data_IF_283110310120
#
_entry.id   IF_283110310120
#
_cell.length_a   1.000
_cell.length_b   1.000
_cell.length_c   1.000
_cell.angle_alpha   90.00
_cell.angle_beta   90.00
_cell.angle_gamma   90.00
#
_symmetry.space_group_name_H-M   'P 1'
#
loop_
_entity.id
_entity.type
_entity.pdbx_description
1 polymer ?
#
# COMPACT_ATOMS: atom_id res chain seq x y z
N UNK A 1 1.22 -7.72 -6.51
CA UNK A 1 2.60 -6.61 -6.87
C UNK A 1 2.87 -5.71 -6.62
N UNK A 2 3.56 -5.85 -5.48
CA UNK A 2 4.40 -5.08 -4.44
C UNK A 2 5.02 -3.82 -4.73
N UNK A 3 4.41 -2.47 -4.70
CA UNK A 3 5.38 -1.87 -4.76
C UNK A 3 5.74 -0.93 -3.58
N UNK A 4 6.58 -1.31 -2.73
CA UNK A 4 7.16 -0.65 -1.35
C UNK A 4 7.55 0.91 -2.32
N UNK A 5 7.11 1.88 -1.79
CA UNK A 5 7.55 3.09 -2.22
C UNK A 5 8.56 3.75 -1.04
N UNK A 6 10.06 3.80 -1.87
CA UNK A 6 10.91 3.78 -0.72
C UNK A 6 11.34 5.45 -0.77
N UNK A 7 10.33 6.68 0.08
CA UNK A 7 10.20 7.60 0.47
C UNK A 7 11.95 7.92 1.58
N UNK A 8 12.64 8.61 0.47
CA UNK A 8 13.66 9.72 0.90
C UNK A 8 14.19 9.45 2.30
N UNK A 9 15.46 9.12 2.50
CA UNK A 9 16.46 9.92 2.51
C UNK A 9 16.91 10.85 3.81
N UNK A 10 17.51 9.63 5.18
CA UNK A 10 17.97 10.50 6.14
C UNK A 10 19.46 11.01 5.54
N UNK A 11 19.37 12.31 5.85
CA UNK A 11 20.87 12.65 5.89
C UNK A 11 21.32 12.41 6.78
N UNK A 12 22.26 11.34 6.91
CA UNK A 12 23.47 10.54 8.02
C UNK A 12 24.69 10.97 6.79
N UNK A 13 25.55 12.09 6.88
CA UNK A 13 26.75 11.91 6.35
C UNK A 13 27.37 13.22 6.91
N UNK A 14 27.28 13.18 8.01
CA UNK A 14 28.86 14.05 8.96
C UNK A 14 29.92 13.74 8.07
N UNK A 15 29.98 15.17 6.97
CA UNK A 15 31.57 15.38 6.72
C UNK A 15 32.09 16.29 7.10
N UNK A 16 33.00 15.62 8.53
CA UNK A 16 34.07 15.81 8.63
C UNK A 16 34.96 17.42 7.52
N UNK A 17 35.14 18.15 8.86
CA UNK A 17 35.49 19.66 8.56
C UNK A 17 35.93 19.98 9.69
N UNK A 18 36.89 19.35 10.24
CA UNK A 18 38.13 19.42 11.51
C UNK A 18 38.73 20.98 10.81
N UNK A 19 38.45 21.78 10.42
CA UNK A 19 39.46 23.24 10.14
C UNK A 19 39.45 23.63 11.63
N UNK A 20 40.65 23.33 12.03
CA UNK A 20 41.61 24.41 12.72
C UNK A 20 41.05 25.59 12.60
N UNK A 21 39.91 26.34 13.02
CA UNK A 21 40.18 27.52 12.94
C UNK A 21 40.84 28.56 14.12
N UNK A 22 41.82 28.76 13.52
CA UNK A 22 42.46 29.85 14.09
C UNK A 22 41.90 31.08 13.69
N UNK A 23 41.18 31.71 15.03
CA UNK A 23 40.23 32.53 15.49
C UNK A 23 40.89 34.15 14.58
N UNK A 24 41.15 34.16 13.30
CA UNK A 24 41.39 35.56 13.00
C UNK A 24 40.25 36.34 13.13
N UNK A 25 40.41 36.71 14.50
CA UNK A 25 39.43 38.12 14.81
C UNK A 25 40.11 39.07 14.08
N UNK A 26 38.56 39.49 13.03
CA UNK A 26 38.71 40.61 12.43
C UNK A 26 39.74 41.38 13.19
N UNK A 27 40.25 42.54 12.13
CA UNK A 27 41.26 43.86 12.56
C UNK A 27 40.44 44.82 13.45
N UNK A 28 39.52 45.01 12.82
CA UNK A 28 38.35 46.18 13.47
C UNK A 28 37.81 45.37 14.87
N UNK A 29 37.32 43.96 14.81
CA UNK A 29 36.51 43.51 16.37
C UNK A 29 38.08 43.30 16.88
N UNK A 30 38.84 42.83 16.51
CA UNK A 30 39.97 43.32 17.99
C UNK A 30 40.44 45.06 17.86
N UNK A 31 40.49 45.52 17.37
CA UNK A 31 40.46 46.96 17.95
C UNK A 31 39.17 47.56 18.06
N UNK A 32 37.85 47.24 18.41
CA UNK A 32 36.90 47.30 18.99
C UNK A 32 37.24 46.94 20.50
N UNK A 33 37.82 46.05 20.99
CA UNK A 33 38.15 45.40 22.18
C UNK A 33 38.96 45.82 22.67
N UNK A 34 40.32 45.89 21.87
CA UNK A 34 41.23 46.82 22.56
C UNK A 34 40.81 48.17 23.01
N UNK A 35 39.97 48.95 22.35
CA UNK A 35 39.45 50.38 22.63
C UNK A 35 38.50 50.44 24.21
N UNK A 36 38.24 49.66 24.00
CA UNK A 36 37.17 49.23 24.86
C UNK A 36 37.87 48.44 26.19
N UNK A 37 39.15 48.30 26.20
CA UNK A 37 40.40 47.73 27.36
C UNK A 37 41.08 48.78 27.45
N UNK A 38 41.55 49.98 26.81
CA UNK A 38 42.44 50.96 27.13
C UNK A 38 41.53 52.27 27.93
N UNK A 39 39.88 52.12 28.10
CA UNK A 39 39.37 52.93 28.39
C UNK A 39 39.44 52.66 30.22
N UNK A 40 39.98 51.77 30.59
CA UNK A 40 39.54 50.83 31.61
C UNK A 40 41.11 51.11 32.78
N UNK A 41 41.00 51.46 34.11
CA UNK A 41 42.10 51.57 35.00
C UNK A 41 43.17 50.76 35.03
N UNK A 42 44.16 50.77 35.09
CA UNK A 42 45.03 49.83 35.53
C UNK A 42 44.27 48.42 36.90
N UNK A 43 44.17 49.29 37.80
CA UNK A 43 43.48 48.29 38.30
C UNK A 43 42.34 47.57 38.50
N UNK A 44 41.30 48.13 37.32
CA UNK A 44 40.55 47.91 36.78
C UNK A 44 40.95 46.35 35.68
N UNK A 45 41.99 46.66 35.45
CA UNK A 45 42.62 45.53 34.32
C UNK A 45 43.62 44.57 35.20
N UNK A 46 44.17 44.86 36.34
CA UNK A 46 44.72 43.62 37.39
C UNK A 46 43.14 43.22 38.01
N UNK A 47 42.09 43.59 38.43
CA UNK A 47 41.28 42.98 38.83
C UNK A 47 40.63 42.01 37.55
N UNK A 48 40.69 42.21 36.38
CA UNK A 48 39.69 41.82 35.07
C UNK A 48 40.78 40.41 34.57
N UNK A 49 42.18 40.44 35.39
CA UNK A 49 42.78 39.71 34.98
C UNK A 49 42.91 38.36 36.22
N UNK A 50 42.76 39.13 37.53
CA UNK A 50 42.72 38.20 38.68
C UNK A 50 41.81 37.83 39.05
N UNK A 51 40.29 38.15 38.34
CA UNK A 51 38.79 37.50 39.10
C UNK A 51 38.73 37.08 38.25
N UNK A 52 37.94 35.86 38.16
CA UNK A 52 37.30 35.08 36.96
C UNK A 52 35.48 35.62 36.82
N UNK A 53 35.38 35.87 37.82
CA UNK A 53 34.17 36.92 37.71
C UNK A 53 33.64 37.93 37.05
N UNK A 54 34.81 38.84 37.39
CA UNK A 54 34.99 40.51 36.96
C UNK A 54 34.83 40.09 35.18
N UNK A 55 35.89 39.29 34.95
CA UNK A 55 36.52 38.75 33.93
C UNK A 55 35.07 38.46 33.37
N UNK A 56 34.24 37.25 33.34
CA UNK A 56 32.78 36.85 32.60
C UNK A 56 32.39 37.58 32.88
N UNK A 57 31.88 38.78 33.85
CA UNK A 57 30.75 40.19 33.85
C UNK A 57 31.13 41.25 32.51
N UNK A 58 32.72 41.57 32.42
CA UNK A 58 33.08 42.48 31.16
C UNK A 58 32.83 41.15 30.23
N UNK A 59 33.08 40.12 29.56
CA UNK A 59 32.37 39.36 28.62
C UNK A 59 31.35 39.47 28.66
N UNK A 60 30.64 39.54 29.69
CA UNK A 60 28.95 39.49 28.99
C UNK A 60 28.45 41.00 29.32
N UNK A 61 29.07 42.05 29.34
CA UNK A 61 29.08 43.67 28.77
C UNK A 61 28.96 44.00 27.48
N UNK A 62 30.49 42.45 26.88
CA UNK A 62 30.54 43.08 25.42
C UNK A 62 28.99 43.19 24.18
N UNK A 63 29.03 44.21 23.28
CA UNK A 63 27.66 44.16 22.90
C UNK A 63 27.48 42.57 21.75
N UNK A 64 28.69 42.33 20.93
CA UNK A 64 29.09 41.34 20.36
C UNK A 64 28.54 39.73 21.27
N UNK A 65 29.01 39.88 22.29
CA UNK A 65 28.50 38.43 23.52
C UNK A 65 27.08 38.56 24.00
N UNK A 66 26.60 40.14 24.17
CA UNK A 66 25.09 39.79 24.21
C UNK A 66 24.35 39.63 23.01
N UNK A 67 24.49 40.36 21.75
CA UNK A 67 23.88 39.79 20.75
C UNK A 67 23.91 38.22 20.55
N UNK A 68 25.20 37.72 20.47
CA UNK A 68 25.44 35.86 20.52
C UNK A 68 24.41 35.27 21.48
N UNK A 69 24.42 35.63 23.22
CA UNK A 69 23.64 35.43 23.80
C UNK A 69 22.05 35.52 23.45
N UNK A 70 21.86 36.14 23.00
CA UNK A 70 19.81 37.24 22.59
C UNK A 70 19.85 35.93 21.25
N UNK A 71 20.67 35.41 20.42
CA UNK A 71 20.25 34.84 18.98
C UNK A 71 20.46 33.56 19.88
N UNK A 72 21.18 33.04 20.48
CA UNK A 72 21.37 31.69 21.20
C UNK A 72 20.32 31.03 21.73
N UNK A 73 20.04 32.21 22.81
CA UNK A 73 17.85 32.19 23.35
C UNK A 73 17.06 32.14 22.46
N UNK A 74 16.98 33.07 21.15
CA UNK A 74 15.61 32.96 20.12
C UNK A 74 15.96 31.68 19.73
N UNK A 75 17.11 30.99 19.68
CA UNK A 75 17.29 29.66 18.81
C UNK A 75 16.78 28.55 19.59
N UNK A 76 17.16 28.38 20.97
CA UNK A 76 16.78 27.66 22.25
C UNK A 76 15.27 27.83 22.34
N UNK A 77 14.53 29.01 21.96
CA UNK A 77 13.25 29.32 21.94
C UNK A 77 12.41 28.71 20.71
N UNK A 78 12.72 28.95 19.98
CA UNK A 78 12.34 28.34 18.42
C UNK A 78 12.44 26.42 18.36
N UNK A 79 13.44 26.30 19.00
CA UNK A 79 13.70 24.58 18.53
C UNK A 79 12.83 24.10 19.91
N UNK A 80 12.87 24.34 21.19
CA UNK A 80 11.13 24.25 21.95
C UNK A 80 10.31 24.77 21.76
N UNK A 81 10.00 25.61 20.82
CA UNK A 81 8.21 25.43 20.15
C UNK A 81 8.14 24.62 19.23
N UNK A 82 9.49 24.61 18.21
CA UNK A 82 9.43 23.51 17.18
C UNK A 82 8.96 21.68 17.85
N UNK A 83 9.75 21.40 18.82
CA UNK A 83 9.82 20.59 19.51
C UNK A 83 8.28 19.89 20.14
N UNK A 84 7.90 20.90 20.70
CA UNK A 84 6.27 21.04 21.23
C UNK A 84 5.13 20.52 20.29
N UNK A 85 5.25 21.62 19.27
CA UNK A 85 4.62 21.32 17.85
C UNK A 85 4.50 19.81 17.14
N UNK A 86 5.73 19.43 17.14
CA UNK A 86 6.32 18.00 16.45
C UNK A 86 5.38 17.46 17.74
N UNK A 87 5.55 16.67 18.64
CA UNK A 87 5.15 16.49 19.80
C UNK A 87 3.57 16.37 20.14
N UNK A 88 2.92 17.42 20.13
CA UNK A 88 1.36 17.63 19.98
C UNK A 88 0.88 16.75 18.49
N UNK A 89 2.03 16.66 17.01
CA UNK A 89 0.98 16.40 15.72
C UNK A 89 1.34 14.41 15.85
N UNK A 90 2.04 13.92 17.23
CA UNK A 90 2.33 12.62 17.37
C UNK A 90 1.42 12.05 17.62
N UNK A 91 0.36 12.42 18.57
CA UNK A 91 -1.03 11.51 18.35
C UNK A 91 -1.51 11.43 17.31
N UNK A 92 -2.22 12.25 16.97
CA UNK A 92 -2.65 12.49 15.14
C UNK A 92 -2.12 11.31 14.14
N UNK A 93 -0.38 11.18 14.03
CA UNK A 93 0.42 10.19 13.43
C UNK A 93 0.04 9.13 13.68
N UNK A 94 0.12 8.84 15.04
CA UNK A 94 -0.04 7.30 15.23
C UNK A 94 -1.59 6.80 15.07
N UNK A 95 -2.14 7.89 15.59
CA UNK A 95 -3.98 7.44 15.22
C UNK A 95 -4.03 7.06 13.42
N UNK A 96 -3.66 8.09 12.63
CA UNK A 96 -3.86 7.80 11.09
C UNK A 96 -3.25 6.42 10.81
N UNK A 97 -1.91 6.13 10.90
CA UNK A 97 -0.89 4.54 11.06
C UNK A 97 -1.71 3.61 11.30
N UNK A 98 -3.09 3.63 12.68
CA UNK A 98 -3.38 2.73 12.91
C UNK A 98 -4.84 2.69 12.38
N UNK A 99 -5.62 3.50 11.77
CA UNK A 99 -6.63 3.68 11.00
C UNK A 99 -6.24 2.92 9.60
N UNK A 100 -4.98 3.52 8.98
CA UNK A 100 -4.37 2.90 7.88
C UNK A 100 -4.24 1.38 7.94
N UNK A 101 -3.67 0.69 9.15
CA UNK A 101 -3.41 -0.85 9.57
C UNK A 101 -4.84 -1.03 9.30
N UNK A 102 -5.88 -0.75 10.09
CA UNK A 102 -6.86 -1.53 10.15
C UNK A 102 -7.64 -1.53 8.93
N UNK A 103 -7.72 -0.38 7.78
CA UNK A 103 -8.40 -0.20 6.77
C UNK A 103 -7.73 -1.51 6.03
N UNK A 104 -6.31 -1.36 6.10
CA UNK A 104 -5.81 -2.75 5.02
C UNK A 104 -6.08 -4.17 5.83
N UNK A 105 -6.02 -4.56 6.92
CA UNK A 105 -5.98 -5.90 7.73
C UNK A 105 -7.60 -6.57 7.83
N UNK A 106 -8.47 -5.48 7.24
CA UNK A 106 -9.96 -5.69 7.20
C UNK A 106 -10.47 -5.18 5.86
N UNK A 107 -10.43 -4.58 5.88
CA UNK A 107 -11.56 -3.63 4.76
C UNK A 107 -10.70 -3.80 3.56
N UNK A 108 -10.11 -4.08 3.50
CA UNK A 108 -9.37 -4.55 1.69
C UNK A 108 -8.81 -6.35 1.80
N UNK A 109 -8.83 -6.64 2.41
CA UNK A 109 -8.94 -8.26 3.24
C UNK A 109 -9.94 -8.83 2.47
N UNK A 110 -11.26 -8.00 3.07
CA UNK A 110 -12.57 -8.47 2.89
C UNK A 110 -13.11 -8.47 1.66
N UNK A 111 -12.48 -7.07 0.83
CA UNK A 111 -13.11 -6.73 -0.53
C UNK A 111 -12.07 -7.54 -1.22
N UNK A 112 -10.89 -8.11 -0.91
CA UNK A 112 -10.21 -9.23 -1.97
C UNK A 112 -11.18 -10.31 -1.71
N UNK A 113 -10.83 -11.30 -0.27
CA UNK A 113 -11.60 -12.69 -0.63
C UNK A 113 -12.71 -12.59 -1.25
N UNK A 114 -13.80 -11.31 -1.11
CA UNK A 114 -15.24 -11.29 -2.21
C UNK A 114 -14.66 -11.65 -3.42
N UNK A 115 -13.70 -10.52 -3.60
CA UNK A 115 -13.76 -10.40 -5.32
C UNK A 115 -13.02 -12.14 -5.62
N UNK A 116 -12.05 -12.44 -4.82
CA UNK A 116 -11.81 -14.17 -5.43
C UNK A 116 -13.03 -15.17 -5.50
N UNK A 117 -13.80 -14.99 -4.29
CA UNK A 117 -14.89 -15.77 -4.41
C UNK A 117 -15.65 -15.35 -5.68
N UNK A 118 -15.74 -14.46 -6.41
CA UNK A 118 -16.18 -14.01 -7.56
C UNK A 118 -16.05 -14.31 -8.68
N UNK A 119 -14.54 -14.57 -9.02
CA UNK A 119 -13.86 -15.24 -9.56
C UNK A 119 -13.83 -16.52 -9.87
N UNK A 120 -13.75 -17.17 -8.93
CA UNK A 120 -14.38 -18.82 -8.67
C UNK A 120 -15.83 -18.89 -9.43
N UNK A 121 -16.22 -18.20 -8.79
CA UNK A 121 -18.12 -18.42 -9.43
C UNK A 121 -17.87 -18.24 -11.09
N UNK A 122 -17.51 -17.09 -11.29
CA UNK A 122 -17.30 -16.81 -13.28
C UNK A 122 -16.73 -18.09 -13.88
N UNK A 123 -15.38 -18.43 -13.40
CA UNK A 123 -14.74 -19.60 -13.86
C UNK A 123 -15.37 -20.96 -14.22
N UNK A 124 -16.02 -21.30 -12.80
CA UNK A 124 -17.16 -22.24 -12.77
C UNK A 124 -18.64 -21.88 -13.75
N UNK A 125 -19.09 -20.79 -13.72
CA UNK A 125 -19.97 -20.59 -14.76
C UNK A 125 -19.12 -20.59 -15.64
N UNK A 126 -18.02 -20.39 -16.59
CA UNK A 126 -17.58 -20.14 -17.82
C UNK A 126 -17.46 -21.19 -18.13
N UNK A 127 -16.70 -22.21 -17.24
CA UNK A 127 -16.52 -23.87 -17.54
C UNK A 127 -18.04 -24.79 -18.13
N UNK A 128 -19.22 -24.08 -17.07
CA UNK A 128 -20.47 -24.85 -17.44
C UNK A 128 -21.08 -24.36 -19.03
N UNK A 129 -21.14 -23.23 -19.28
CA UNK A 129 -20.97 -22.40 -20.35
C UNK A 129 -20.16 -22.66 -21.69
N UNK A 130 -18.59 -23.22 -21.37
CA UNK A 130 -17.98 -23.71 -22.88
C UNK A 130 -18.53 -23.76 -23.66
N UNK A 131 -18.36 -23.69 -25.02
CA UNK A 131 -19.40 -24.20 -26.17
C UNK A 131 -19.09 -26.13 -26.49
N UNK A 132 -17.51 -26.31 -25.90
CA UNK A 132 -17.37 -28.05 -26.02
C UNK A 132 -17.97 -28.63 -24.81
N UNK A 133 -18.42 -27.63 -23.34
CA UNK A 133 -18.92 -29.06 -22.41
C UNK A 133 -20.77 -29.05 -23.02
N UNK A 134 -21.39 -27.72 -23.42
CA UNK A 134 -22.75 -27.59 -23.77
C UNK A 134 -22.38 -28.46 -25.15
N UNK A 135 -21.67 -28.91 -26.23
CA UNK A 135 -21.80 -29.80 -27.00
C UNK A 135 -21.65 -31.25 -26.41
N UNK A 136 -20.53 -31.36 -25.51
CA UNK A 136 -20.71 -33.06 -24.96
C UNK A 136 -22.10 -33.00 -24.06
N UNK A 137 -22.45 -32.02 -23.27
CA UNK A 137 -23.97 -32.14 -22.80
C UNK A 137 -25.04 -32.37 -23.71
N UNK A 138 -25.04 -32.36 -24.72
CA UNK A 138 -26.23 -32.40 -25.93
C UNK A 138 -26.03 -33.91 -26.64
N UNK A 139 -24.44 -33.76 -26.80
CA UNK A 139 -23.86 -35.38 -26.81
C UNK A 139 -24.54 -37.13 -26.27
N UNK A 140 -23.93 -36.45 -24.69
CA UNK A 140 -24.45 -37.42 -24.24
C UNK A 140 -25.69 -37.42 -23.68
N UNK A 141 -27.42 -36.41 -23.29
CA UNK A 141 -28.17 -36.29 -23.89
C UNK A 141 -29.40 -37.16 -24.95
N UNK A 142 -28.29 -36.93 -25.82
CA UNK A 142 -28.62 -38.03 -26.94
C UNK A 142 -28.31 -39.31 -27.02
N UNK A 143 -27.22 -39.53 -26.09
CA UNK A 143 -26.68 -41.21 -26.00
C UNK A 143 -28.09 -41.65 -24.94
N UNK A 144 -27.93 -40.84 -24.04
CA UNK A 144 -29.37 -41.21 -23.49
C UNK A 144 -30.71 -41.75 -23.76
N UNK A 145 -31.06 -40.84 -24.65
CA UNK A 145 -32.38 -41.27 -25.37
C UNK A 145 -32.71 -42.10 -26.64
N UNK A 146 -31.29 -42.40 -26.72
CA UNK A 146 -30.60 -44.29 -27.41
C UNK A 146 -31.09 -45.24 -26.75
N UNK A 147 -30.34 -45.01 -25.75
CA UNK A 147 -30.03 -46.25 -24.64
C UNK A 147 -31.97 -46.57 -24.31
N UNK A 148 -32.32 -45.05 -24.35
CA UNK A 148 -34.21 -45.21 -23.80
C UNK A 148 -34.65 -46.12 -25.16
N UNK A 149 -34.32 -46.06 -26.13
CA UNK A 149 -35.21 -46.25 -27.69
C UNK A 149 -34.50 -47.88 -27.43
N UNK A 150 -33.13 -47.73 -27.21
CA UNK A 150 -33.22 -49.32 -27.19
C UNK A 150 -33.62 -50.69 -26.05
N UNK A 151 -33.97 -50.22 -25.17
CA UNK A 151 -34.67 -50.53 -24.18
C UNK A 151 -35.94 -50.60 -24.27
N UNK A 152 -36.38 -50.12 -25.03
CA UNK A 152 -37.99 -49.87 -25.59
C UNK A 152 -37.66 -51.01 -26.31
N UNK A 153 -36.89 -51.33 -27.72
CA UNK A 153 -37.11 -52.25 -27.99
C UNK A 153 -37.09 -53.55 -27.62
N UNK A 154 -36.23 -53.75 -26.35
CA UNK A 154 -35.77 -55.07 -25.95
C UNK A 154 -37.55 -55.41 -25.13
N UNK A 155 -38.35 -54.22 -24.70
CA UNK A 155 -39.38 -54.77 -24.07
C UNK A 155 -40.37 -55.09 -25.18
N UNK A 156 -40.45 -54.77 -26.39
CA UNK A 156 -41.27 -55.28 -27.70
C UNK A 156 -41.02 -56.69 -27.66
N UNK A 157 -39.52 -56.80 -27.68
CA UNK A 157 -39.25 -58.45 -28.14
C UNK A 157 -39.85 -59.50 -26.77
N UNK A 158 -39.76 -59.03 -25.61
CA UNK A 158 -40.03 -59.89 -24.38
C UNK A 158 -41.14 -60.11 -24.29
N UNK A 159 -42.58 -58.59 -24.81
CA UNK A 159 -43.55 -58.88 -25.42
C UNK A 159 -44.36 -58.34 -23.76
N UNK A 160 -43.35 -57.37 -23.73
CA UNK A 160 -44.01 -56.37 -21.68
C UNK A 160 -44.51 -55.39 -22.44
N UNK A 161 -44.96 -55.11 -23.55
CA UNK A 161 -45.58 -54.03 -24.37
C UNK A 161 -45.83 -53.82 -25.89
N UNK A 162 -47.15 -53.88 -25.91
CA UNK A 162 -47.65 -53.50 -27.15
C UNK A 162 -47.12 -53.12 -28.38
N UNK A 163 -47.40 -53.68 -29.56
CA UNK A 163 -46.95 -52.54 -30.71
C UNK A 163 -47.34 -51.23 -30.72
N UNK A 164 -48.95 -50.98 -30.60
CA UNK A 164 -49.29 -49.33 -30.48
C UNK A 164 -48.91 -48.29 -29.46
N UNK A 165 -48.64 -49.10 -28.37
CA UNK A 165 -47.68 -48.58 -26.83
C UNK A 165 -46.57 -48.26 -27.51
N UNK A 166 -45.48 -49.21 -28.59
CA UNK A 166 -44.20 -49.25 -28.95
C UNK A 166 -44.16 -48.22 -29.77
N UNK A 167 -44.73 -48.07 -30.64
CA UNK A 167 -44.93 -46.94 -32.13
C UNK A 167 -44.80 -45.65 -31.67
N UNK A 168 -45.92 -45.41 -30.10
CA UNK A 168 -46.20 -44.23 -29.78
C UNK A 168 -45.41 -43.38 -29.45
N UNK A 169 -44.05 -44.31 -28.29
CA UNK A 169 -43.29 -44.12 -27.08
C UNK A 169 -41.90 -43.98 -28.17
N UNK A 170 -41.76 -44.88 -29.20
CA UNK A 170 -40.74 -45.31 -29.96
C UNK A 170 -40.43 -43.82 -31.29
N UNK A 171 -41.71 -43.52 -31.30
CA UNK A 171 -42.08 -41.96 -32.01
C UNK A 171 -41.67 -40.94 -31.27
N UNK A 172 -41.67 -40.74 -30.62
CA UNK A 172 -41.50 -39.66 -29.43
C UNK A 172 -40.03 -39.53 -28.55
N UNK A 173 -39.34 -41.03 -28.44
CA UNK A 173 -37.88 -40.70 -28.62
C UNK A 173 -37.41 -40.66 -30.02
N UNK A 174 -37.34 -41.30 -31.02
CA UNK A 174 -36.79 -40.27 -32.25
C UNK A 174 -36.73 -39.58 -32.48
N UNK A 175 -37.71 -38.65 -32.01
CA UNK A 175 -38.26 -36.98 -32.48
C UNK A 175 -37.23 -36.81 -31.59
N UNK A 176 -37.14 -36.58 -30.25
CA UNK A 176 -36.32 -36.01 -29.37
C UNK A 176 -35.23 -36.53 -29.70
N UNK A 177 -34.82 -37.73 -30.07
CA UNK A 177 -33.13 -37.90 -30.24
C UNK A 177 -33.14 -37.04 -31.63
N UNK A 178 -33.53 -36.85 -32.95
CA UNK A 178 -33.11 -36.59 -34.10
C UNK A 178 -33.47 -34.96 -33.79
N UNK A 179 -34.15 -34.03 -33.16
CA UNK A 179 -34.22 -32.26 -32.77
C UNK A 179 -32.78 -32.18 -32.08
N UNK A 180 -32.38 -33.08 -30.95
CA UNK A 180 -31.17 -32.97 -30.50
C UNK A 180 -29.74 -32.81 -31.18
N UNK A 181 -29.61 -33.75 -32.55
CA UNK A 181 -28.99 -34.04 -33.15
C UNK A 181 -28.74 -33.34 -34.43
N UNK A 182 -29.69 -32.27 -34.77
CA UNK A 182 -29.75 -31.41 -35.42
C UNK A 182 -29.34 -29.99 -34.57
N UNK A 183 -29.40 -29.82 -33.01
CA UNK A 183 -29.07 -29.00 -32.71
C UNK A 183 -27.76 -28.80 -32.22
N UNK A 184 -27.29 -30.16 -32.27
CA UNK A 184 -25.40 -30.70 -31.94
C UNK A 184 -24.87 -30.26 -33.15
N UNK A 185 -25.65 -30.75 -34.52
CA UNK A 185 -24.85 -30.61 -35.97
C UNK A 185 -24.86 -28.82 -36.17
N UNK A 186 -26.07 -28.31 -36.20
CA UNK A 186 -26.03 -26.82 -36.18
C UNK A 186 -24.46 -25.80 -35.14
N UNK A 187 -24.66 -26.38 -33.81
CA UNK A 187 -23.57 -25.93 -33.20
C UNK A 187 -22.40 -26.20 -33.84
N UNK A 188 -21.94 -27.75 -34.19
CA UNK A 188 -20.33 -27.92 -34.64
C UNK A 188 -20.35 -26.89 -35.56
N UNK A 189 -21.08 -26.77 -36.82
CA UNK A 189 -21.17 -26.28 -37.93
C UNK A 189 -21.20 -24.48 -38.02
N UNK A 190 -21.84 -24.08 -37.01
CA UNK A 190 -21.49 -23.10 -36.79
C UNK A 190 -20.00 -22.45 -35.93
N UNK A 191 -19.06 -22.13 -36.45
CA UNK A 191 -17.64 -21.41 -36.37
C UNK A 191 -17.92 -20.33 -35.28
N UNK A 192 -18.08 -20.67 -33.83
CA UNK A 192 -17.54 -20.46 -32.96
C UNK A 192 -16.51 -20.37 -32.13
#
# INVERSE_FOLDING_TARGET
MSSFIQGSQEHHHGSSSSSTSTSHVPPGQAAGLVAILKDKSVDELRKLLSNKDAYQQFLSSLDEVKIQNDVNDDLCKENLQLADENLQKEPRIVELRNQNKIICTTELAMAQEKLNGLEKQKEEMMKLNSPLYLLQWIQEAMNKTEAESENLHQQVLDREIDIGAFLQKYKKLRTAYHRKSLVHLAARTSNI
#
